data_IF_897225999231
#
_entry.id   IF_897225999231
#
_cell.length_a   1.000
_cell.length_b   1.000
_cell.length_c   1.000
_cell.angle_alpha   90.00
_cell.angle_beta   90.00
_cell.angle_gamma   90.00
#
_symmetry.space_group_name_H-M   'P 1'
#
loop_
_entity.id
_entity.type
_entity.pdbx_description
1 polymer ?
#
# COMPACT_ATOMS: atom_id res chain seq x y z
N UNK A 1 -14.25 -7.09 -53.12
CA UNK A 1 -13.79 -6.33 -51.90
C UNK A 1 -13.88 -7.29 -50.99
N UNK A 2 -12.61 -7.84 -50.87
CA UNK A 2 -11.67 -8.68 -49.54
C UNK A 2 -11.92 -7.87 -48.62
N UNK A 3 -12.30 -7.46 -47.54
CA UNK A 3 -12.60 -6.78 -46.28
C UNK A 3 -11.38 -8.07 -45.43
N UNK A 4 -9.82 -7.18 -45.44
CA UNK A 4 -9.14 -7.98 -44.03
C UNK A 4 -9.33 -7.43 -42.84
N UNK A 5 -9.64 -7.71 -42.31
CA UNK A 5 -10.08 -7.67 -40.65
C UNK A 5 -8.73 -8.57 -40.35
N UNK A 6 -8.19 -7.63 -39.67
CA UNK A 6 -6.59 -7.75 -39.57
C UNK A 6 -6.95 -8.44 -38.02
N UNK A 7 -7.05 -9.72 -38.02
CA UNK A 7 -7.30 -10.62 -36.61
C UNK A 7 -5.72 -10.34 -35.80
N UNK A 8 -6.06 -9.27 -35.09
CA UNK A 8 -4.85 -9.38 -33.64
C UNK A 8 -5.46 -10.30 -32.48
N UNK A 9 -4.36 -11.27 -32.85
CA UNK A 9 -4.89 -11.92 -31.53
C UNK A 9 -4.15 -11.30 -30.15
N UNK A 10 -5.34 -10.85 -29.42
CA UNK A 10 -5.01 -10.40 -27.92
C UNK A 10 -4.92 -11.43 -26.86
N UNK A 11 -2.94 -11.31 -26.61
CA UNK A 11 -3.42 -12.59 -25.54
C UNK A 11 -3.96 -11.76 -24.30
N UNK A 12 -4.96 -12.76 -23.45
CA UNK A 12 -5.41 -12.72 -22.20
C UNK A 12 -5.12 -13.66 -21.12
N UNK A 13 -4.64 -12.98 -19.67
CA UNK A 13 -4.59 -13.96 -18.66
C UNK A 13 -5.50 -13.93 -17.54
N UNK A 14 -6.44 -15.38 -18.14
CA UNK A 14 -7.52 -15.62 -17.06
C UNK A 14 -7.31 -15.82 -15.59
N UNK A 15 -7.60 -15.01 -14.87
CA UNK A 15 -7.67 -14.22 -13.39
C UNK A 15 -8.83 -14.66 -12.62
N UNK A 16 -9.25 -14.75 -11.30
CA UNK A 16 -9.90 -14.33 -10.59
C UNK A 16 -10.23 -13.35 -10.45
N UNK A 17 -11.26 -12.86 -9.42
CA UNK A 17 -11.96 -11.32 -9.43
C UNK A 17 -12.51 -11.10 -8.14
N UNK A 18 -11.87 -10.12 -7.40
CA UNK A 18 -13.14 -10.09 -6.05
C UNK A 18 -14.53 -9.23 -7.00
N UNK A 19 -15.74 -9.25 -6.34
CA UNK A 19 -16.05 -8.16 -6.31
C UNK A 19 -17.33 -8.31 -4.87
N UNK A 20 -16.97 -6.73 -4.72
CA UNK A 20 -17.52 -7.33 -3.32
C UNK A 20 -17.01 -8.37 -1.93
N UNK A 21 -18.03 -9.08 -1.75
CA UNK A 21 -18.40 -10.08 -0.95
C UNK A 21 -17.87 -11.24 -2.09
N UNK A 22 -17.62 -12.02 -3.29
CA UNK A 22 -18.06 -12.46 -4.08
C UNK A 22 -16.74 -12.43 -5.17
N UNK A 23 -16.53 -13.79 -5.92
CA UNK A 23 -15.60 -13.42 -6.38
C UNK A 23 -16.10 -14.49 -8.11
N UNK A 24 -15.51 -13.67 -9.36
CA UNK A 24 -15.94 -14.14 -10.53
C UNK A 24 -14.48 -14.42 -11.50
N UNK A 25 -14.49 -15.00 -12.56
CA UNK A 25 -13.76 -15.26 -13.48
C UNK A 25 -12.94 -13.38 -14.32
N UNK A 26 -11.99 -13.15 -14.35
CA UNK A 26 -11.86 -12.23 -15.33
C UNK A 26 -10.73 -12.40 -16.50
N UNK A 27 -10.48 -11.66 -17.29
CA UNK A 27 -9.56 -11.89 -18.02
C UNK A 27 -8.81 -10.71 -18.40
N UNK A 28 -7.44 -10.12 -17.64
CA UNK A 28 -6.88 -9.33 -17.99
C UNK A 28 -5.17 -9.01 -19.04
N UNK A 29 -4.87 -7.84 -19.22
CA UNK A 29 -4.03 -8.19 -20.58
C UNK A 29 -2.76 -8.15 -20.20
N UNK A 30 -2.43 -8.38 -18.75
CA UNK A 30 -0.50 -8.43 -18.51
C UNK A 30 -0.87 -9.37 -17.31
N UNK A 31 0.09 -10.24 -17.43
CA UNK A 31 0.32 -11.29 -16.54
C UNK A 31 0.58 -10.85 -15.04
N UNK A 32 1.12 -9.49 -14.58
CA UNK A 32 1.17 -9.15 -13.33
C UNK A 32 -0.28 -8.54 -12.63
N UNK A 33 -1.35 -7.83 -13.75
CA UNK A 33 -2.51 -7.43 -13.25
C UNK A 33 -3.68 -8.55 -13.03
N UNK A 34 -2.94 -9.73 -14.32
CA UNK A 34 -4.29 -10.77 -13.48
C UNK A 34 -3.45 -11.77 -12.52
N UNK A 35 -2.24 -11.69 -11.87
CA UNK A 35 -2.02 -12.28 -10.53
C UNK A 35 -2.30 -11.82 -9.10
N UNK A 36 -1.87 -10.34 -9.34
CA UNK A 36 -2.58 -9.52 -8.39
C UNK A 36 -4.21 -9.58 -7.94
N UNK A 37 -4.75 -9.47 -9.32
CA UNK A 37 -6.21 -9.84 -8.98
C UNK A 37 -6.44 -11.08 -8.62
N UNK A 38 -6.02 -11.94 -9.04
CA UNK A 38 -6.25 -13.35 -8.54
C UNK A 38 -5.98 -13.26 -7.24
N UNK A 39 -4.98 -12.69 -6.48
CA UNK A 39 -4.13 -13.25 -5.32
C UNK A 39 -5.59 -12.47 -3.94
N UNK A 40 -6.16 -11.00 -4.66
CA UNK A 40 -6.89 -10.61 -3.98
C UNK A 40 -8.09 -11.91 -3.71
N UNK A 41 -8.54 -12.28 -5.33
CA UNK A 41 -9.63 -12.82 -5.17
C UNK A 41 -9.67 -14.06 -4.13
N UNK A 42 -8.48 -15.25 -3.95
CA UNK A 42 -8.21 -15.91 -3.01
C UNK A 42 -7.97 -15.29 -1.43
N UNK A 43 -8.13 -13.98 -1.25
CA UNK A 43 -7.80 -13.22 0.25
C UNK A 43 -9.24 -13.62 0.58
N UNK A 44 -10.28 -13.50 -0.22
CA UNK A 44 -11.71 -13.32 -0.22
C UNK A 44 -12.30 -14.55 -0.19
N UNK A 45 -11.85 -15.73 -1.21
CA UNK A 45 -12.39 -17.20 -1.02
C UNK A 45 -11.66 -17.68 0.47
N UNK A 46 -10.45 -17.36 1.19
CA UNK A 46 -10.13 -17.83 2.46
C UNK A 46 -10.55 -17.50 3.53
N UNK A 47 -11.28 -15.85 3.42
CA UNK A 47 -12.20 -15.69 4.45
C UNK A 47 -13.38 -15.98 4.37
N UNK A 48 -13.95 -16.84 3.50
CA UNK A 48 -15.20 -17.86 3.75
C UNK A 48 -14.74 -19.15 3.87
N UNK A 49 -13.48 -19.60 3.86
CA UNK A 49 -13.35 -20.94 4.60
C UNK A 49 -12.73 -21.08 5.50
N UNK A 50 -12.56 -19.69 6.33
CA UNK A 50 -11.98 -19.70 7.50
C UNK A 50 -12.77 -18.42 8.20
N UNK A 51 -14.59 -19.08 8.14
CA UNK A 51 -15.15 -18.01 8.38
C UNK A 51 -15.12 -18.03 9.95
N UNK A 52 -15.17 -18.72 10.76
CA UNK A 52 -15.52 -18.79 11.98
C UNK A 52 -14.17 -18.40 12.40
N UNK A 53 -12.72 -18.64 12.29
CA UNK A 53 -11.59 -17.60 12.75
C UNK A 53 -11.96 -15.89 12.67
N UNK A 54 -12.35 -15.59 11.08
CA UNK A 54 -12.56 -14.58 11.04
C UNK A 54 -13.67 -14.00 11.80
N UNK A 55 -15.09 -14.00 11.72
CA UNK A 55 -15.93 -14.12 12.77
C UNK A 55 -15.06 -13.81 14.48
N UNK A 56 -14.46 -14.52 14.24
CA UNK A 56 -14.10 -14.13 16.23
C UNK A 56 -13.13 -13.27 16.23
N UNK A 57 -12.19 -12.93 15.09
CA UNK A 57 -11.48 -11.95 14.53
C UNK A 57 -11.81 -10.61 14.89
N UNK A 58 -13.24 -10.60 13.96
CA UNK A 58 -13.49 -9.48 13.87
C UNK A 58 -14.48 -8.57 15.14
N UNK A 59 -14.63 -9.41 16.39
CA UNK A 59 -15.54 -9.64 17.64
C UNK A 59 -14.22 -9.47 18.35
N UNK A 60 -13.37 -9.90 18.16
CA UNK A 60 -12.06 -9.80 19.29
C UNK A 60 -10.51 -9.53 18.88
N UNK A 61 -10.68 -8.68 17.67
CA UNK A 61 -9.44 -8.23 17.53
C UNK A 61 -9.17 -6.94 18.34
N UNK A 62 -7.11 -7.34 18.86
CA UNK A 62 -6.81 -6.17 19.86
C UNK A 62 -6.78 -4.67 19.67
N UNK A 63 -7.31 -4.05 20.36
CA UNK A 63 -7.76 -2.82 20.22
C UNK A 63 -8.47 -1.71 19.62
N UNK A 64 -9.28 -2.61 19.27
CA UNK A 64 -10.54 -2.43 18.30
C UNK A 64 -10.88 -0.94 18.71
N UNK A 65 -11.23 -0.71 19.46
CA UNK A 65 -12.14 0.66 20.20
C UNK A 65 -11.21 1.60 19.68
N UNK A 66 -9.99 1.95 19.80
CA UNK A 66 -8.71 3.36 19.75
C UNK A 66 -8.61 3.08 18.40
N UNK A 67 -8.81 1.72 17.55
CA UNK A 67 -8.17 1.83 15.95
C UNK A 67 -9.57 2.54 15.27
N UNK A 68 -10.65 2.74 15.72
CA UNK A 68 -12.38 2.85 15.73
C UNK A 68 -12.15 4.27 15.85
N UNK A 69 -11.59 4.93 16.70
CA UNK A 69 -10.93 6.09 17.28
C UNK A 69 -10.51 6.83 16.68
N UNK A 70 -9.23 6.58 16.15
CA UNK A 70 -8.23 7.05 15.63
C UNK A 70 -8.60 6.97 14.15
N UNK A 71 -9.13 5.89 13.72
CA UNK A 71 -9.89 5.68 12.03
C UNK A 71 -10.84 6.49 11.65
N UNK A 72 -11.47 7.29 12.11
CA UNK A 72 -13.11 7.71 12.41
C UNK A 72 -12.56 8.53 11.27
N UNK A 73 -11.67 9.65 11.31
CA UNK A 73 -11.80 10.21 9.37
C UNK A 73 -11.26 9.91 8.28
N UNK A 74 -11.19 8.70 8.76
CA UNK A 74 -10.46 7.76 7.04
C UNK A 74 -12.05 7.06 6.99
N UNK A 75 -12.55 6.60 7.77
CA UNK A 75 -13.73 5.87 7.64
C UNK A 75 -14.28 4.72 8.99
N UNK A 76 -15.32 3.89 8.53
CA UNK A 76 -15.59 2.89 9.49
C UNK A 76 -14.68 1.73 10.55
N UNK A 77 -14.27 2.00 11.50
CA UNK A 77 -13.57 0.49 11.83
C UNK A 77 -13.77 -0.85 11.06
N UNK A 78 -15.13 -1.38 11.06
CA UNK A 78 -15.46 -2.61 10.67
C UNK A 78 -14.64 -2.57 9.30
N UNK A 79 -14.47 -1.40 8.53
CA UNK A 79 -13.75 -1.84 6.94
C UNK A 79 -12.32 -2.01 7.26
N UNK A 80 -12.13 -1.14 8.41
CA UNK A 80 -10.27 -1.20 8.74
C UNK A 80 -9.96 -2.83 9.19
N UNK A 81 -11.02 -3.28 9.69
CA UNK A 81 -10.86 -4.96 10.39
C UNK A 81 -11.29 -5.60 9.81
N UNK A 82 -11.85 -5.62 8.66
CA UNK A 82 -11.81 -6.10 7.18
C UNK A 82 -10.62 -6.36 6.40
N UNK A 83 -10.40 -5.16 6.17
CA UNK A 83 -9.35 -4.74 5.63
C UNK A 83 -7.70 -5.55 6.31
N UNK A 84 -7.50 -5.42 7.31
CA UNK A 84 -6.61 -6.00 8.47
C UNK A 84 -6.68 -7.25 8.31
N UNK A 85 -7.88 -7.82 8.25
CA UNK A 85 -8.07 -9.42 8.33
C UNK A 85 -7.53 -10.46 6.63
N UNK A 86 -7.97 -9.54 5.81
CA UNK A 86 -7.09 -9.59 4.59
C UNK A 86 -6.57 -9.48 4.21
N UNK A 87 -5.48 -8.22 4.60
CA UNK A 87 -4.03 -8.00 4.65
C UNK A 87 -3.42 -9.46 5.65
N UNK A 88 -3.93 -10.27 6.34
CA UNK A 88 -3.07 -11.07 7.08
C UNK A 88 -3.61 -12.29 7.01
N UNK A 89 -4.23 -12.45 5.81
CA UNK A 89 -4.79 -13.48 5.28
C UNK A 89 -3.68 -13.36 3.79
N UNK A 90 -2.97 -12.48 3.62
CA UNK A 90 -2.41 -12.41 2.45
C UNK A 90 -0.74 -12.59 2.78
N UNK A 91 -0.62 -12.39 4.08
CA UNK A 91 0.90 -12.47 4.93
C UNK A 91 0.97 -13.85 5.23
N UNK A 92 0.03 -14.30 6.05
CA UNK A 92 0.53 -15.86 6.66
C UNK A 92 -0.29 -17.14 5.90
N UNK A 93 -0.89 -17.07 4.67
CA UNK A 93 -1.10 -17.63 3.49
C UNK A 93 -0.47 -17.73 2.13
N UNK A 94 -1.08 -16.59 1.40
CA UNK A 94 -0.40 -16.68 0.47
C UNK A 94 1.20 -16.01 -0.06
N UNK A 95 1.79 -15.77 1.12
CA UNK A 95 3.18 -15.11 0.74
C UNK A 95 3.94 -15.95 1.10
N UNK A 96 4.83 -15.94 0.28
CA UNK A 96 5.65 -17.45 0.17
C UNK A 96 5.67 -18.14 -0.69
N UNK A 97 4.23 -18.40 -1.19
CA UNK A 97 3.89 -19.93 -2.00
C UNK A 97 5.02 -19.52 -3.64
N UNK A 98 5.02 -20.30 -3.97
CA UNK A 98 5.85 -20.38 -5.35
C UNK A 98 4.74 -19.96 -6.39
N UNK A 99 3.49 -20.19 -6.26
CA UNK A 99 2.14 -20.11 -7.26
C UNK A 99 1.01 -20.62 -6.37
N UNK A 100 0.15 -19.60 -6.53
CA UNK A 100 -0.79 -19.82 -6.37
C UNK A 100 -2.02 -20.61 -6.05
N UNK A 101 -2.69 -20.96 -5.57
CA UNK A 101 -3.81 -22.05 -6.28
C UNK A 101 -4.56 -21.94 -7.46
N UNK A 102 -4.92 -22.81 -8.39
CA UNK A 102 -5.88 -22.42 -9.25
C UNK A 102 -6.87 -23.44 -8.99
N UNK A 103 -7.65 -24.37 -8.43
CA UNK A 103 -8.60 -24.80 -8.20
C UNK A 103 -8.45 -24.57 -6.68
N UNK A 104 -9.94 -25.36 -6.10
CA UNK A 104 -10.99 -25.16 -4.83
C UNK A 104 -9.89 -25.95 -4.09
N UNK A 105 -9.22 -27.10 -4.29
CA UNK A 105 -8.81 -28.39 -3.89
C UNK A 105 -7.84 -27.96 -2.59
N UNK A 106 -6.73 -27.25 -4.04
CA UNK A 106 -5.36 -26.42 -3.41
C UNK A 106 -5.45 -25.69 -2.63
N UNK A 107 -6.45 -24.57 -2.97
CA UNK A 107 -7.03 -23.45 -1.98
C UNK A 107 -7.47 -23.92 -0.38
N UNK A 108 -8.09 -25.27 -0.45
CA UNK A 108 -8.36 -26.04 1.20
C UNK A 108 -7.45 -25.90 1.62
N UNK A 109 -6.26 -27.03 1.08
CA UNK A 109 -5.56 -27.53 1.22
C UNK A 109 -4.63 -26.44 2.15
N UNK A 110 -4.32 -25.48 1.56
CA UNK A 110 -3.54 -24.66 2.05
C UNK A 110 -3.82 -23.66 3.01
N UNK A 111 -5.52 -23.51 2.88
CA UNK A 111 -5.78 -22.42 4.24
C UNK A 111 -5.77 -23.66 5.57
N UNK A 112 -6.22 -25.37 5.30
CA UNK A 112 -5.81 -25.79 6.54
C UNK A 112 -4.42 -26.04 7.11
N UNK A 113 -3.18 -25.83 6.36
CA UNK A 113 -2.04 -25.85 6.55
C UNK A 113 -1.50 -24.92 7.32
N UNK A 114 -1.96 -24.10 6.95
CA UNK A 114 -1.74 -22.67 7.29
C UNK A 114 -2.99 -21.70 8.52
N UNK A 115 -3.84 -22.66 8.63
CA UNK A 115 -5.14 -21.37 9.36
C UNK A 115 -4.69 -21.18 10.91
N UNK A 116 -3.72 -21.98 11.30
CA UNK A 116 -2.98 -21.52 12.77
C UNK A 116 -2.56 -19.90 13.28
N UNK A 117 -2.08 -19.66 11.59
CA UNK A 117 -0.87 -18.63 12.16
C UNK A 117 -1.88 -17.26 11.73
N UNK A 118 -2.95 -17.17 11.49
CA UNK A 118 -3.89 -16.17 11.10
C UNK A 118 -4.15 -15.02 12.43
N UNK A 119 -4.63 -15.59 13.34
CA UNK A 119 -4.89 -15.32 14.69
C UNK A 119 -3.55 -14.33 15.40
N UNK A 120 -2.25 -15.06 15.26
CA UNK A 120 -1.32 -14.13 15.12
C UNK A 120 -1.06 -13.20 14.80
N UNK A 121 -1.10 -13.17 13.35
CA UNK A 121 -0.56 -12.24 12.39
C UNK A 121 -1.59 -10.75 12.32
N UNK A 122 -3.07 -11.34 12.59
CA UNK A 122 -3.79 -10.41 12.63
C UNK A 122 -3.93 -9.73 14.09
N UNK A 123 -3.18 -10.06 15.28
CA UNK A 123 -3.08 -9.61 15.82
C UNK A 123 -1.69 -8.61 15.87
N UNK A 124 -0.61 -9.17 15.32
CA UNK A 124 0.55 -8.47 14.97
C UNK A 124 0.25 -7.49 13.86
N UNK A 125 -0.82 -7.26 13.01
CA UNK A 125 -1.35 -6.40 11.73
C UNK A 125 -1.76 -5.59 12.78
N UNK A 126 -2.78 -5.75 13.50
CA UNK A 126 -3.80 -4.58 14.14
C UNK A 126 -2.99 -3.66 15.05
N UNK A 127 -1.96 -4.68 15.77
CA UNK A 127 -0.80 -3.48 16.35
C UNK A 127 -0.19 -2.65 15.89
N UNK A 128 0.11 -2.98 14.36
CA UNK A 128 1.17 -2.21 13.88
C UNK A 128 0.09 -1.05 13.32
N UNK A 129 -1.12 -1.19 13.08
CA UNK A 129 -2.12 -0.61 12.27
C UNK A 129 -2.42 0.74 13.50
N UNK A 130 -2.13 0.36 14.93
CA UNK A 130 -2.60 0.92 15.82
C UNK A 130 -1.50 2.10 15.78
N UNK A 131 -0.27 1.81 15.89
CA UNK A 131 0.79 2.33 15.88
C UNK A 131 1.28 3.12 14.88
N UNK A 132 0.87 3.36 13.50
CA UNK A 132 0.77 3.94 12.35
C UNK A 132 -0.46 5.11 12.55
N UNK A 133 -1.49 4.89 13.18
CA UNK A 133 -2.69 5.52 13.02
C UNK A 133 -2.36 6.41 14.63
N UNK A 134 -1.49 5.99 15.61
CA UNK A 134 -1.28 7.51 16.65
C UNK A 134 -0.20 7.70 16.06
N UNK A 135 0.89 7.72 15.23
CA UNK A 135 1.73 8.59 14.56
C UNK A 135 0.76 9.61 13.96
N UNK A 136 0.48 9.02 13.11
CA UNK A 136 -0.33 9.74 11.73
C UNK A 136 -1.86 10.83 12.48
N UNK A 137 -2.24 10.15 13.40
CA UNK A 137 -2.84 11.44 14.31
C UNK A 137 -2.41 12.56 14.71
N UNK A 138 -1.10 12.01 15.42
CA UNK A 138 0.10 13.04 15.95
C UNK A 138 0.14 13.81 15.58
N UNK A 139 0.51 13.68 13.91
CA UNK A 139 1.16 14.77 13.23
C UNK A 139 -0.03 15.76 12.53
N UNK A 140 -1.49 15.12 12.22
CA UNK A 140 -2.11 15.98 11.86
C UNK A 140 -2.69 16.97 12.88
N UNK A 141 -2.29 17.00 14.21
CA UNK A 141 -3.09 17.95 15.15
C UNK A 141 -1.53 18.74 14.80
N UNK A 142 -0.62 18.65 14.65
CA UNK A 142 0.53 19.87 13.81
C UNK A 142 0.02 20.41 13.08
N UNK A 143 -1.27 20.52 12.08
CA UNK A 143 -1.24 21.24 11.11
C UNK A 143 -2.29 22.22 11.74
N UNK A 144 -2.96 21.88 12.89
CA UNK A 144 -4.04 22.86 13.76
C UNK A 144 -3.99 24.18 14.06
N UNK A 145 -2.39 24.75 13.96
CA UNK A 145 -2.10 25.67 14.42
C UNK A 145 -2.09 26.92 13.16
N UNK A 146 -1.33 27.88 13.79
CA UNK A 146 -0.88 28.93 12.75
C UNK A 146 0.42 28.59 11.80
N UNK A 147 0.10 28.89 10.89
CA UNK A 147 1.04 28.23 9.62
C UNK A 147 1.89 29.68 8.98
N UNK A 148 3.01 29.42 9.64
CA UNK A 148 3.90 30.54 8.58
C UNK A 148 3.88 30.34 7.40
N UNK A 149 3.82 31.66 6.50
CA UNK A 149 3.92 31.21 5.06
C UNK A 149 5.20 31.13 4.74
N UNK A 150 6.25 31.46 5.30
CA UNK A 150 7.60 30.76 4.93
C UNK A 150 7.94 29.09 5.30
N UNK A 151 6.67 28.32 5.54
CA UNK A 151 6.63 27.29 5.35
C UNK A 151 5.44 26.34 4.89
N UNK A 152 4.81 27.25 4.12
CA UNK A 152 3.73 26.95 3.53
C UNK A 152 3.46 25.46 2.26
N UNK A 153 5.09 25.76 1.37
CA UNK A 153 5.16 24.69 0.70
C UNK A 153 5.46 23.75 1.09
N UNK A 154 6.54 23.71 2.22
CA UNK A 154 7.09 22.42 2.65
C UNK A 154 5.97 21.34 3.58
N UNK A 155 4.85 22.20 4.50
CA UNK A 155 3.65 21.95 4.92
C UNK A 155 2.42 21.33 4.09
N UNK A 156 2.23 21.90 2.98
CA UNK A 156 1.60 21.30 1.88
C UNK A 156 2.06 20.11 0.89
N UNK A 157 3.64 19.69 1.14
CA UNK A 157 4.25 18.71 0.28
C UNK A 157 4.32 17.41 1.93
N UNK A 158 3.90 17.95 2.88
CA UNK A 158 3.81 16.76 4.10
C UNK A 158 2.33 16.29 3.70
N UNK A 159 1.33 17.49 4.44
CA UNK A 159 -0.46 16.58 3.89
C UNK A 159 -0.44 15.82 2.79
N UNK A 160 0.00 16.06 1.41
CA UNK A 160 -0.01 15.49 0.30
C UNK A 160 0.84 13.70 0.95
N UNK A 161 2.10 14.15 1.32
CA UNK A 161 2.76 12.54 1.81
C UNK A 161 1.52 12.30 2.41
N UNK A 162 1.41 12.60 4.04
CA UNK A 162 0.64 12.11 4.48
C UNK A 162 -0.61 11.63 4.20
N UNK A 163 -0.89 11.82 3.04
CA UNK A 163 -2.35 11.54 2.10
C UNK A 163 -2.37 10.17 1.48
N UNK A 164 -1.04 10.02 1.30
CA UNK A 164 -0.18 8.87 0.15
C UNK A 164 -0.19 7.23 1.02
N UNK A 165 0.49 7.83 2.45
CA UNK A 165 0.63 6.53 3.39
C UNK A 165 -0.64 6.22 3.94
N UNK A 166 -1.25 7.04 4.87
CA UNK A 166 -2.18 6.78 5.24
C UNK A 166 -3.88 7.50 4.41
N UNK A 167 -4.68 5.95 4.07
CA UNK A 167 -5.55 6.68 3.21
C UNK A 167 -6.80 5.22 3.30
N UNK A 168 -8.20 5.27 3.41
CA UNK A 168 -9.23 4.58 3.23
C UNK A 168 -8.40 3.22 2.78
N UNK A 169 -8.06 1.89 3.29
CA UNK A 169 -7.46 0.68 2.56
C UNK A 169 -6.13 0.69 2.95
N UNK A 170 -5.15 1.23 3.13
CA UNK A 170 -4.04 1.56 3.08
C UNK A 170 -3.60 0.14 3.84
N UNK A 171 -4.09 -0.57 4.91
CA UNK A 171 -3.72 -1.61 5.26
C UNK A 171 -3.73 -2.64 4.73
N UNK A 172 -4.68 -2.97 3.77
CA UNK A 172 -5.04 -4.01 2.68
C UNK A 172 -4.14 -3.48 1.23
N UNK A 173 -4.04 -2.32 0.93
CA UNK A 173 -3.60 -2.01 -0.79
C UNK A 173 -2.08 -2.01 -0.27
N UNK A 174 -1.13 -1.88 0.87
CA UNK A 174 0.55 -1.78 1.14
C UNK A 174 0.52 -2.72 1.23
N UNK A 175 1.85 -2.47 0.05
CA UNK A 175 2.75 -4.15 0.06
C UNK A 175 3.00 -4.58 1.63
N UNK A 176 3.32 -5.57 2.50
CA UNK A 176 3.03 -5.74 3.77
C UNK A 176 4.71 -5.75 3.88
N UNK A 177 5.61 -5.82 3.55
CA UNK A 177 7.24 -5.41 3.09
C UNK A 177 7.24 -3.39 3.47
N UNK A 178 6.25 -2.72 2.71
CA UNK A 178 6.30 -1.56 2.90
C UNK A 178 5.59 -0.95 4.04
N UNK A 179 4.68 -1.87 4.09
CA UNK A 179 3.55 -1.73 5.55
C UNK A 179 4.33 -1.48 6.75
N UNK A 180 5.41 -2.21 6.92
CA UNK A 180 5.84 -2.03 7.94
C UNK A 180 6.62 -1.31 8.14
N UNK A 181 7.32 -0.72 7.09
CA UNK A 181 7.99 1.03 7.29
C UNK A 181 6.76 2.42 7.20
N UNK A 182 5.80 2.55 7.40
CA UNK A 182 5.21 3.36 7.47
C UNK A 182 5.23 4.26 8.88
N UNK A 183 5.77 3.55 9.88
CA UNK A 183 5.96 4.08 11.57
C UNK A 183 7.44 4.70 10.76
N UNK A 184 8.29 4.30 10.00
CA UNK A 184 9.56 5.08 9.94
C UNK A 184 9.50 6.22 9.18
N UNK A 185 8.69 5.94 8.26
CA UNK A 185 8.14 7.44 7.27
C UNK A 185 7.99 8.15 7.91
N UNK A 186 6.28 8.26 8.80
CA UNK A 186 5.71 9.20 9.52
C UNK A 186 6.58 10.01 10.61
N UNK A 187 7.94 8.92 11.23
CA UNK A 187 8.69 9.49 12.00
C UNK A 187 9.79 10.48 11.03
N UNK A 188 9.95 9.77 9.97
CA UNK A 188 10.91 11.00 9.14
C UNK A 188 9.81 12.08 8.81
N UNK A 189 8.94 12.44 8.71
CA UNK A 189 7.90 13.77 8.52
C UNK A 189 8.24 14.18 9.85
N UNK A 190 7.84 13.43 11.22
CA UNK A 190 7.92 14.34 12.60
C UNK A 190 9.14 15.21 12.46
N UNK A 191 10.73 14.28 12.09
CA UNK A 191 11.71 15.20 12.57
C UNK A 191 11.91 16.24 11.37
N UNK A 192 11.14 16.42 10.29
CA UNK A 192 11.64 17.38 8.78
C UNK A 192 10.14 18.41 9.71
N UNK A 193 9.94 17.91 10.39
CA UNK A 193 8.51 19.17 11.20
C UNK A 193 9.58 19.51 11.99
N UNK A 194 9.95 19.36 12.66
CA UNK A 194 10.84 20.00 14.05
C UNK A 194 11.81 20.25 13.49
N UNK A 195 12.83 19.80 12.29
CA UNK A 195 13.96 20.80 11.57
C UNK A 195 13.50 21.97 10.76
N UNK A 196 12.28 21.90 10.47
CA UNK A 196 11.35 23.16 9.25
C UNK A 196 11.89 24.50 9.55
N UNK A 197 11.68 25.39 11.17
CA UNK A 197 11.72 26.22 11.29
C UNK A 197 13.00 26.78 11.12
N UNK A 198 14.01 25.80 11.59
CA UNK A 198 15.54 26.26 11.11
C UNK A 198 16.05 26.14 9.70
N UNK A 199 15.58 25.37 8.88
CA UNK A 199 15.95 24.86 7.37
C UNK A 199 14.99 24.90 6.26
N UNK A 200 13.98 26.07 6.40
CA UNK A 200 13.42 26.15 5.50
C UNK A 200 13.55 26.76 3.95
N UNK A 201 14.59 27.26 3.72
CA UNK A 201 15.24 27.08 2.12
C UNK A 201 15.96 26.01 1.74
N UNK A 202 16.65 24.85 2.66
CA UNK A 202 16.74 23.45 2.12
C UNK A 202 15.56 22.67 2.23
N UNK A 203 14.84 22.86 3.06
CA UNK A 203 13.62 22.01 2.43
C UNK A 203 13.15 22.36 1.14
N UNK A 204 12.69 23.68 0.89
CA UNK A 204 12.19 23.84 -0.32
C UNK A 204 12.69 23.54 -1.54
N UNK A 205 14.01 23.35 -1.28
CA UNK A 205 14.96 22.64 -2.94
C UNK A 205 14.86 21.55 -2.59
N UNK A 206 14.73 20.74 -1.83
CA UNK A 206 14.29 19.28 -1.85
C UNK A 206 12.79 19.03 -2.23
N UNK A 207 11.80 19.73 -1.64
CA UNK A 207 10.04 19.74 -1.98
C UNK A 207 10.37 19.96 -3.00
N UNK A 208 10.76 21.11 -4.07
CA UNK A 208 10.81 20.96 -5.44
C UNK A 208 11.29 19.79 -6.49
N UNK A 209 11.94 19.02 -6.00
CA UNK A 209 12.72 18.01 -6.51
C UNK A 209 11.66 16.92 -6.27
N UNK A 210 11.63 16.70 -5.28
CA UNK A 210 10.45 15.48 -4.81
C UNK A 210 8.86 15.74 -5.39
N UNK A 211 8.50 17.15 -5.74
CA UNK A 211 7.39 17.13 -6.46
C UNK A 211 7.76 16.81 -7.67
N UNK A 212 8.74 17.49 -8.60
CA UNK A 212 9.18 16.67 -9.57
C UNK A 212 8.55 14.88 -10.11
N UNK A 213 9.43 14.73 -8.87
CA UNK A 213 9.64 12.99 -8.76
C UNK A 213 8.14 12.52 -8.82
N UNK A 214 7.39 13.02 -8.33
CA UNK A 214 6.38 12.87 -7.91
C UNK A 214 5.24 12.50 -8.63
N UNK A 215 5.48 14.04 -9.51
CA UNK A 215 4.40 14.00 -10.67
C UNK A 215 4.49 13.30 -11.70
N UNK A 216 6.18 12.65 -11.93
CA UNK A 216 6.32 11.96 -13.01
C UNK A 216 6.22 10.73 -12.74
N UNK A 217 5.92 10.15 -11.87
CA UNK A 217 5.21 8.82 -10.70
C UNK A 217 3.92 8.53 -11.27
N UNK A 218 2.83 9.96 -10.83
CA UNK A 218 1.60 10.25 -11.02
C UNK A 218 1.21 10.15 -12.53
N UNK A 219 1.84 10.77 -12.80
CA UNK A 219 1.82 10.66 -14.67
C UNK A 219 1.53 9.13 -15.33
N UNK A 220 2.58 8.69 -15.01
CA UNK A 220 2.60 7.07 -15.53
C UNK A 220 1.64 6.09 -14.62
N UNK A 221 1.63 6.42 -13.32
CA UNK A 221 0.40 5.24 -12.59
C UNK A 221 -0.92 5.78 -13.44
N UNK A 222 -1.38 6.90 -13.63
CA UNK A 222 -2.73 7.26 -14.26
C UNK A 222 -2.52 6.71 -15.57
N UNK A 223 -1.51 6.20 -16.32
CA UNK A 223 -1.58 6.10 -17.64
C UNK A 223 -1.77 4.48 -17.66
N UNK A 224 -0.97 4.00 -16.93
CA UNK A 224 -0.80 2.32 -16.73
C UNK A 224 -2.34 2.09 -15.91
N UNK A 225 -3.26 2.90 -15.25
CA UNK A 225 -4.42 2.27 -14.50
C UNK A 225 -5.26 2.50 -16.06
N UNK A 226 -5.35 3.00 -16.40
CA UNK A 226 -6.38 4.01 -17.93
C UNK A 226 -5.95 2.27 -18.95
N UNK A 227 -4.84 2.29 -18.83
CA UNK A 227 -4.66 0.68 -19.64
C UNK A 227 -4.56 -0.82 -19.15
N UNK A 228 -5.54 -0.60 -18.10
CA UNK A 228 -5.02 -2.05 -17.49
C UNK A 228 -4.20 -2.49 -17.44
N UNK A 229 -3.08 -1.91 -16.83
CA UNK A 229 -1.44 -3.06 -16.30
C UNK A 229 -1.14 -2.10 -15.40
N UNK A 230 -0.27 -3.18 -14.78
CA UNK A 230 0.35 -3.12 -13.45
C UNK A 230 2.04 -3.51 -13.64
N UNK A 231 2.67 -2.26 -12.97
CA UNK A 231 3.73 -2.75 -13.86
C UNK A 231 4.72 -2.88 -12.08
N UNK A 232 5.10 -3.56 -11.57
CA UNK A 232 6.21 -3.55 -10.51
C UNK A 232 7.35 -3.34 -10.39
N UNK A 233 7.63 -2.47 -11.56
CA UNK A 233 8.79 -1.50 -11.10
C UNK A 233 8.37 -0.12 -10.95
N UNK A 234 6.99 0.05 -11.29
CA UNK A 234 6.68 1.53 -11.12
C UNK A 234 6.16 1.50 -9.48
N UNK A 235 5.41 -0.06 -8.99
CA UNK A 235 5.30 -0.09 -7.81
C UNK A 235 6.52 0.13 -6.85
N UNK A 236 7.73 -0.67 -7.03
CA UNK A 236 8.74 -0.41 -6.53
C UNK A 236 9.36 0.75 -6.24
N UNK A 237 9.43 1.73 -7.47
CA UNK A 237 9.40 2.90 -7.41
C UNK A 237 8.86 4.06 -6.43
N UNK A 238 7.67 3.94 -6.55
CA UNK A 238 6.79 4.46 -5.56
C UNK A 238 7.61 4.59 -4.06
N UNK A 239 8.00 3.05 -3.91
CA UNK A 239 8.21 3.06 -2.24
C UNK A 239 9.97 3.15 -2.04
N UNK A 240 10.46 3.61 -3.64
CA UNK A 240 12.08 4.12 -3.73
C UNK A 240 11.98 6.04 -3.29
N UNK A 241 10.74 6.32 -3.69
CA UNK A 241 10.60 7.82 -3.18
C UNK A 241 10.51 7.98 -1.88
N UNK A 242 9.18 6.71 -1.41
CA UNK A 242 9.52 7.26 0.42
C UNK A 242 11.18 7.01 1.01
N UNK A 243 11.33 5.94 0.66
CA UNK A 243 13.00 6.04 1.04
C UNK A 243 14.08 6.95 0.56
N UNK A 244 13.84 7.93 -0.36
CA UNK A 244 14.81 9.12 -0.56
C UNK A 244 14.34 9.85 0.22
N UNK A 245 12.87 10.30 0.49
CA UNK A 245 12.40 11.33 1.58
C UNK A 245 13.18 10.61 2.56
N UNK A 246 13.29 9.85 3.03
CA UNK A 246 13.91 9.30 4.98
C UNK A 246 15.05 9.53 4.64
N UNK A 247 16.28 9.71 3.57
CA UNK A 247 17.27 9.75 3.17
C UNK A 247 17.45 11.49 3.20
N UNK A 248 16.21 12.24 3.08
CA UNK A 248 17.11 13.38 2.70
C UNK A 248 16.23 14.31 4.35
N UNK A 249 15.33 14.00 4.98
CA UNK A 249 14.64 14.25 6.17
C UNK A 249 14.65 13.67 7.45
N UNK A 250 15.03 12.50 7.26
CA UNK A 250 14.95 11.29 8.26
C UNK A 250 16.10 10.45 8.38
N UNK A 251 17.50 11.10 8.10
CA UNK A 251 18.74 10.27 8.03
C UNK A 251 19.10 9.19 8.75
N UNK A 252 18.80 9.97 10.36
CA UNK A 252 18.91 9.28 11.46
C UNK A 252 18.33 7.66 11.69
N UNK A 253 17.50 7.72 10.89
CA UNK A 253 16.35 6.35 11.02
C UNK A 253 17.27 5.11 9.75
N UNK A 254 17.69 5.82 8.91
CA UNK A 254 18.39 4.72 8.02
C UNK A 254 17.20 4.63 7.13
N UNK A 255 17.63 4.07 5.66
CA UNK A 255 16.46 3.30 4.59
C UNK A 255 16.82 2.15 4.68
N UNK A 256 15.76 1.68 4.58
CA UNK A 256 15.64 -0.37 4.08
C UNK A 256 16.35 -0.38 3.13
N UNK A 257 16.57 0.51 1.67
CA UNK A 257 17.58 0.22 0.59
C UNK A 257 18.69 1.18 0.59
N UNK A 258 19.49 1.01 -0.13
CA UNK A 258 20.63 2.26 -0.34
C UNK A 258 19.83 2.97 -1.45
N UNK A 259 19.64 4.14 -1.32
CA UNK A 259 18.88 5.30 -2.00
C UNK A 259 19.70 6.39 -2.69
N UNK A 260 19.64 6.96 -3.58
CA UNK A 260 20.14 7.97 -4.08
C UNK A 260 19.08 8.81 -5.52
N UNK A 261 19.45 9.84 -6.11
CA UNK A 261 18.88 10.05 -7.06
C UNK A 261 19.12 9.32 -8.08
N UNK A 262 20.35 9.19 -8.48
CA UNK A 262 21.06 8.45 -9.54
C UNK A 262 20.30 6.49 -9.10
N UNK A 263 20.35 6.24 -8.17
CA UNK A 263 19.63 5.06 -7.94
C UNK A 263 17.85 4.99 -8.72
N UNK A 264 17.04 6.44 -7.73
CA UNK A 264 15.94 6.24 -8.65
C UNK A 264 15.38 6.49 -9.89
N UNK A 265 17.06 7.04 -10.73
CA UNK A 265 16.67 7.13 -12.00
C UNK A 265 16.82 6.10 -12.90
N UNK A 266 17.52 5.37 -12.68
CA UNK A 266 17.76 3.50 -12.95
C UNK A 266 16.72 2.96 -12.54
N UNK A 267 16.26 3.21 -11.57
CA UNK A 267 14.94 2.23 -11.16
C UNK A 267 13.92 2.97 -12.11
N UNK A 268 13.59 4.50 -12.04
CA UNK A 268 12.84 5.04 -13.34
C UNK A 268 12.76 4.05 -14.80
N UNK A 269 14.47 3.68 -15.24
CA UNK A 269 14.42 3.18 -16.85
C UNK A 269 13.96 2.19 -16.57
N UNK A 270 13.49 1.33 -15.76
CA UNK A 270 13.02 -0.29 -15.76
C UNK A 270 11.43 -0.28 -15.50
N UNK A 271 10.75 0.96 -15.28
CA UNK A 271 9.73 1.50 -15.91
C UNK A 271 9.13 1.21 -16.97
N UNK A 272 7.60 0.49 -17.32
CA UNK A 272 7.06 0.22 -18.57
C UNK A 272 7.00 1.74 -19.23
N UNK A 273 7.25 1.75 -20.03
CA UNK A 273 6.41 2.91 -20.66
C UNK A 273 5.32 3.10 -20.89
#
# INVERSE_FOLDING_TARGET
RQMCIRDRSMTVYPALVEEGNTVKEGRFSTPAEAEYQHRRALQRLLMQQLAESAKFLRSKLPGQTELGLLYRELGRVESLVEDILLASLDSCILEGEATLPRDGAGLASLAERKRGALTEHAEKLAKLTLDILKLWHGLQKRFKGKIDLAQAVALNDIKQQLSHLVYPGFVRETPAQWLKELPRYLKAIEMRLEKLPGQVQKDRVWSAELAGLWAQYQARAAKHAQEGKRDPQLELYRWWLEEYRVSLFGQQLGTKVPISDKRLSKQWSLVDA
#
